data_IF_895943075057
#
_entry.id   IF_895943075057
#
_cell.length_a   1.000
_cell.length_b   1.000
_cell.length_c   1.000
_cell.angle_alpha   90.00
_cell.angle_beta   90.00
_cell.angle_gamma   90.00
#
_symmetry.space_group_name_H-M   'P 1'
#
loop_
_entity.id
_entity.type
_entity.pdbx_description
1 polymer ?
#
# COMPACT_ATOMS: atom_id res chain seq x y z
N UNK A 1 -2.34 4.88 -0.95
CA UNK A 1 -3.24 5.72 0.05
C UNK A 1 -3.99 6.18 -0.44
N UNK A 2 -3.88 7.49 -1.18
CA UNK A 2 -5.05 8.47 -1.72
C UNK A 2 -5.75 8.08 -2.83
N UNK A 3 -4.60 7.67 -3.82
CA UNK A 3 -5.61 6.41 -4.78
C UNK A 3 -6.35 5.97 -4.07
N UNK A 4 -6.29 4.46 -3.26
CA UNK A 4 -7.08 3.71 -2.41
C UNK A 4 -8.28 4.55 -2.07
N UNK A 5 -8.39 5.91 -1.31
CA UNK A 5 -9.12 6.28 -1.14
C UNK A 5 -9.86 6.65 -2.33
N UNK A 6 -9.76 7.20 -3.61
CA UNK A 6 -10.77 7.51 -4.24
C UNK A 6 -10.83 6.37 -5.29
N UNK A 7 -10.55 5.04 -5.06
CA UNK A 7 -11.23 3.61 -5.86
C UNK A 7 -12.12 3.51 -4.74
N UNK A 8 -12.14 3.55 -3.71
CA UNK A 8 -13.43 2.99 -2.48
C UNK A 8 -14.18 4.11 -2.36
N UNK A 9 -15.68 4.02 -3.05
CA UNK A 9 -16.33 5.02 -2.53
C UNK A 9 -16.88 5.04 -1.28
N UNK A 10 -16.77 5.94 -0.35
CA UNK A 10 -16.99 6.74 0.65
C UNK A 10 -18.46 6.38 0.99
N UNK A 11 -19.11 6.75 -0.15
CA UNK A 11 -20.26 7.37 -0.29
C UNK A 11 -21.59 5.98 0.31
N UNK A 12 -20.83 4.33 -0.64
CA UNK A 12 -21.49 3.62 -0.45
C UNK A 12 -20.93 2.83 1.53
N UNK A 13 -20.33 3.49 2.02
CA UNK A 13 -20.29 3.36 3.28
C UNK A 13 -20.98 4.02 4.33
N UNK A 14 -22.36 4.83 4.09
CA UNK A 14 -22.88 5.76 4.27
C UNK A 14 -24.47 5.60 4.55
N UNK A 15 -25.20 6.01 5.70
CA UNK A 15 -26.80 5.93 5.36
C UNK A 15 -26.87 6.99 3.62
N UNK A 16 -28.22 6.30 2.82
CA UNK A 16 -28.21 7.03 1.97
C UNK A 16 -28.88 8.59 2.28
N UNK A 17 -29.02 8.86 3.06
CA UNK A 17 -29.36 10.45 3.62
C UNK A 17 -28.28 11.05 4.30
N UNK A 18 -27.05 10.77 3.74
CA UNK A 18 -25.36 11.15 4.99
C UNK A 18 -24.46 11.24 2.94
N UNK A 19 -24.98 10.61 1.72
CA UNK A 19 -24.26 10.54 0.64
C UNK A 19 -23.25 11.84 0.26
N UNK A 20 -23.88 12.84 0.51
CA UNK A 20 -24.15 14.36 0.20
C UNK A 20 -23.17 14.84 1.09
N UNK A 21 -22.87 14.31 1.92
CA UNK A 21 -22.11 14.55 3.01
C UNK A 21 -20.86 13.65 3.02
N UNK A 22 -20.47 12.30 2.48
CA UNK A 22 -19.67 11.48 2.54
C UNK A 22 -18.18 11.94 2.47
N UNK A 23 -17.64 12.88 1.99
CA UNK A 23 -16.43 13.59 1.77
C UNK A 23 -16.20 14.88 2.58
N UNK A 24 -17.16 15.30 3.46
CA UNK A 24 -16.94 15.91 4.72
C UNK A 24 -15.83 15.60 5.88
N UNK A 25 -14.83 16.58 6.00
CA UNK A 25 -13.98 16.39 6.73
C UNK A 25 -14.71 16.13 8.41
N UNK A 26 -15.72 15.24 8.68
CA UNK A 26 -16.12 14.66 9.78
C UNK A 26 -16.84 13.71 10.05
N UNK A 27 -16.69 12.90 11.27
CA UNK A 27 -17.57 11.67 11.56
C UNK A 27 -18.98 12.01 11.09
N UNK A 28 -19.51 10.95 10.26
CA UNK A 28 -20.76 10.55 9.86
C UNK A 28 -21.59 9.02 10.93
N UNK A 29 -22.93 9.54 11.28
CA UNK A 29 -23.46 8.46 11.93
C UNK A 29 -23.63 6.99 10.97
N UNK A 30 -23.58 6.19 11.52
CA UNK A 30 -23.68 4.96 10.81
C UNK A 30 -24.98 3.78 11.59
N UNK A 31 -25.49 4.18 12.36
CA UNK A 31 -25.99 3.36 13.21
C UNK A 31 -26.08 2.79 14.38
N UNK A 32 -26.43 2.01 15.37
CA UNK A 32 -25.94 1.95 16.29
C UNK A 32 -25.47 2.62 17.23
N UNK A 33 -25.45 3.40 17.36
CA UNK A 33 -24.23 4.66 18.41
C UNK A 33 -22.94 4.38 17.40
N UNK A 34 -22.28 4.09 15.93
CA UNK A 34 -21.28 3.99 15.73
C UNK A 34 -21.05 5.03 14.59
N UNK A 35 -20.08 5.76 14.32
CA UNK A 35 -19.61 6.82 13.18
C UNK A 35 -18.89 5.82 12.13
N UNK A 36 -18.49 6.72 11.33
CA UNK A 36 -17.12 6.50 10.07
C UNK A 36 -16.38 7.48 10.58
N UNK A 37 -15.14 7.39 10.69
CA UNK A 37 -14.36 8.56 10.88
C UNK A 37 -13.63 9.32 9.74
N UNK A 38 -13.92 10.44 10.33
CA UNK A 38 -13.44 11.67 9.02
C UNK A 38 -12.25 11.33 8.19
N UNK A 39 -12.58 11.73 7.10
CA UNK A 39 -11.38 11.35 5.52
C UNK A 39 -10.26 11.63 6.62
N UNK A 40 -9.63 12.32 6.99
CA UNK A 40 -8.40 12.64 7.74
C UNK A 40 -8.15 11.74 8.04
N UNK A 41 -8.47 11.40 9.16
CA UNK A 41 -8.23 10.27 10.51
C UNK A 41 -7.97 8.80 9.48
N UNK A 42 -8.72 8.53 8.48
CA UNK A 42 -8.52 7.21 7.37
C UNK A 42 -7.23 7.22 6.79
N UNK A 43 -6.80 8.77 6.15
CA UNK A 43 -5.83 9.14 5.36
C UNK A 43 -4.55 8.83 6.86
N UNK A 44 -4.79 9.68 7.63
CA UNK A 44 -3.45 9.14 8.48
C UNK A 44 -3.22 8.23 9.30
N UNK A 45 -4.50 7.38 9.88
CA UNK A 45 -3.86 6.08 10.42
C UNK A 45 -3.45 5.06 9.24
N UNK A 46 -3.93 4.90 7.84
CA UNK A 46 -3.49 4.24 6.99
C UNK A 46 -1.93 4.36 6.80
N UNK A 47 -1.34 5.95 6.44
CA UNK A 47 -0.17 6.11 6.46
C UNK A 47 0.77 5.88 7.01
N UNK A 48 0.09 5.78 8.30
CA UNK A 48 1.19 5.59 9.54
C UNK A 48 1.22 4.25 9.90
N UNK A 49 0.31 3.05 9.31
CA UNK A 49 0.52 1.77 9.25
C UNK A 49 1.37 0.96 8.16
N UNK A 50 1.80 2.32 7.40
CA UNK A 50 2.81 1.96 6.25
C UNK A 50 2.68 0.42 5.87
N UNK A 51 1.50 0.22 5.32
CA UNK A 51 0.77 -0.99 4.23
C UNK A 51 1.36 -1.39 3.45
N UNK A 52 1.99 -2.83 3.01
CA UNK A 52 2.65 -3.42 1.82
C UNK A 52 1.66 -4.27 1.47
N UNK A 53 2.41 -4.68 0.35
CA UNK A 53 1.49 -5.69 -0.66
C UNK A 53 1.68 -7.21 0.23
N UNK A 54 0.40 -8.01 0.04
CA UNK A 54 0.78 -9.43 0.67
C UNK A 54 0.70 -9.47 2.06
N UNK A 55 0.61 -8.19 2.60
CA UNK A 55 0.74 -8.00 4.42
C UNK A 55 -0.87 -8.68 4.88
N UNK A 56 -0.64 -9.69 5.95
CA UNK A 56 -1.91 -9.89 6.86
C UNK A 56 -2.43 -8.43 7.77
N UNK A 57 -3.56 -7.70 7.50
CA UNK A 57 -3.50 -6.46 8.37
C UNK A 57 -5.07 -6.80 9.40
N UNK A 58 -5.00 -6.80 10.54
CA UNK A 58 -6.10 -7.17 11.91
C UNK A 58 -7.05 -5.82 11.69
N UNK A 59 -8.06 -5.61 11.40
CA UNK A 59 -8.88 -4.32 11.88
C UNK A 59 -9.64 -4.54 12.95
N UNK A 60 -9.53 -3.83 14.30
CA UNK A 60 -10.36 -4.04 15.45
C UNK A 60 -11.30 -2.97 15.47
N UNK A 61 -12.67 -3.36 15.00
CA UNK A 61 -14.07 -2.61 15.02
C UNK A 61 -14.33 -1.56 13.83
N UNK A 62 -14.11 -3.09 13.13
CA UNK A 62 -14.97 -2.74 11.64
C UNK A 62 -15.52 -1.60 11.03
N UNK A 63 -17.07 -1.23 12.19
CA UNK A 63 -17.85 -0.05 11.67
C UNK A 63 -18.57 -0.32 10.44
N UNK A 64 -18.64 0.60 9.45
CA UNK A 64 -19.18 1.04 8.60
C UNK A 64 -18.07 -0.50 7.38
N UNK A 65 -17.04 -1.02 8.10
CA UNK A 65 -15.88 -1.52 6.63
C UNK A 65 -15.29 -0.85 5.97
N UNK A 66 -15.31 0.68 5.48
CA UNK A 66 -14.19 1.48 5.15
C UNK A 66 -13.11 1.58 4.63
N UNK A 67 -12.70 1.52 6.46
CA UNK A 67 -11.18 1.32 6.97
C UNK A 67 -11.31 0.15 6.08
N UNK A 68 -11.45 -1.22 6.38
CA UNK A 68 -11.01 -2.63 5.66
C UNK A 68 -11.11 -2.62 4.17
N UNK A 69 -12.11 -1.74 3.55
CA UNK A 69 -11.55 -1.75 2.33
C UNK A 69 -10.92 -0.70 1.47
N UNK A 70 -10.20 0.22 2.79
CA UNK A 70 -8.95 0.87 1.72
C UNK A 70 -7.65 -0.07 2.17
N UNK A 71 -7.60 -0.81 3.25
CA UNK A 71 -6.74 -1.41 3.56
C UNK A 71 -6.62 -2.69 2.57
N UNK A 72 -7.90 -3.61 2.24
CA UNK A 72 -7.86 -4.43 1.34
C UNK A 72 -7.14 -3.75 -0.38
N UNK A 73 -8.01 -2.91 -0.57
CA UNK A 73 -7.56 -2.23 -1.74
C UNK A 73 -5.88 -1.92 -1.86
N UNK A 74 -5.16 -1.94 -1.03
CA UNK A 74 -3.69 -1.34 -0.78
C UNK A 74 -3.06 -2.56 -0.50
N UNK A 75 -3.56 -3.51 -0.45
CA UNK A 75 -2.52 -5.24 0.09
C UNK A 75 -2.94 -5.99 -1.18
N UNK A 76 -3.65 -5.53 -1.62
CA UNK A 76 -4.21 -6.13 -3.03
C UNK A 76 -3.39 -5.53 -4.20
N UNK A 77 -3.20 -4.06 -4.10
CA UNK A 77 -2.71 -3.06 -5.29
C UNK A 77 -1.48 -2.75 -4.73
N UNK A 78 -0.19 -3.26 -4.41
CA UNK A 78 0.88 -2.48 -4.98
C UNK A 78 1.85 -2.24 -6.06
N UNK A 79 1.88 -0.97 -6.34
CA UNK A 79 2.50 -0.57 -7.27
C UNK A 79 4.03 -0.12 -6.03
N UNK A 80 5.15 -0.99 -6.65
CA UNK A 80 6.41 -0.45 -6.02
C UNK A 80 6.53 1.12 -5.98
N UNK A 81 6.40 1.67 -4.95
CA UNK A 81 6.39 2.98 -4.50
C UNK A 81 7.94 3.39 -3.74
N UNK A 82 8.89 3.82 -5.10
CA UNK A 82 9.98 4.27 -4.71
C UNK A 82 10.48 4.82 -3.92
N UNK A 83 10.60 5.13 -2.72
CA UNK A 83 10.36 5.99 -1.90
C UNK A 83 12.07 6.65 -1.78
N UNK A 84 12.43 7.91 -1.80
CA UNK A 84 13.22 9.04 -2.17
C UNK A 84 14.62 8.17 -2.32
N UNK A 85 15.34 7.79 -3.17
CA UNK A 85 16.84 6.83 -3.26
C UNK A 85 17.68 8.24 -2.83
N UNK A 86 17.84 8.89 -1.88
CA UNK A 86 18.56 9.80 -0.99
C UNK A 86 19.52 8.89 -0.28
N UNK A 87 19.80 7.88 -0.42
CA UNK A 87 21.11 7.41 0.17
C UNK A 87 22.70 6.83 -0.62
N UNK A 88 23.35 7.20 -0.26
CA UNK A 88 24.71 7.15 -1.30
C UNK A 88 24.52 5.71 -1.72
N UNK A 89 24.42 5.86 -3.38
CA UNK A 89 24.47 4.11 -4.47
C UNK A 89 25.52 3.34 -3.77
N UNK A 90 25.63 2.49 -3.02
CA UNK A 90 26.38 1.40 -2.82
C UNK A 90 26.91 1.14 -4.49
N UNK A 91 28.12 1.27 -4.37
CA UNK A 91 28.92 1.35 -6.19
C UNK A 91 28.54 -0.35 -5.78
N UNK A 92 27.86 -0.76 -7.52
CA UNK A 92 27.90 -2.25 -7.66
C UNK A 92 29.18 -3.32 -7.67
N UNK A 93 29.04 -4.18 -7.60
CA UNK A 93 30.36 -4.74 -7.57
C UNK A 93 30.87 -5.08 -8.86
N UNK A 94 32.15 -5.08 -9.42
CA UNK A 94 33.01 -5.38 -10.32
C UNK A 94 32.68 -6.59 -10.60
N UNK A 95 32.16 -6.90 -12.08
CA UNK A 95 31.88 -8.46 -12.64
C UNK A 95 33.37 -9.15 -12.19
N UNK A 96 32.86 -10.37 -11.97
CA UNK A 96 34.69 -11.23 -11.69
C UNK A 96 35.41 -11.73 -12.92
N UNK A 97 36.52 -11.10 -12.77
CA UNK A 97 37.43 -11.17 -14.31
C UNK A 97 37.22 -12.53 -14.40
N UNK A 98 37.48 -12.74 -15.91
CA UNK A 98 37.36 -13.89 -16.90
C UNK A 98 38.52 -14.70 -16.59
N UNK A 99 38.62 -16.05 -16.34
CA UNK A 99 39.46 -16.84 -16.35
C UNK A 99 40.19 -16.91 -17.52
N UNK A 100 41.94 -16.76 -18.06
CA UNK A 100 42.45 -17.04 -19.02
C UNK A 100 42.09 -18.86 -19.26
N UNK A 101 41.54 -18.91 -20.90
CA UNK A 101 41.42 -20.75 -20.90
C UNK A 101 42.56 -21.02 -21.76
N UNK A 102 43.24 -21.63 -20.28
CA UNK A 102 44.30 -22.52 -21.00
C UNK A 102 44.41 -23.75 -22.31
N UNK A 103 44.85 -23.23 -22.98
CA UNK A 103 45.03 -24.00 -24.51
C UNK A 103 46.15 -25.57 -23.79
N UNK A 104 45.07 -26.38 -24.26
CA UNK A 104 46.08 -27.78 -24.25
C UNK A 104 46.97 -27.85 -25.38
N UNK A 105 48.07 -27.87 -25.36
CA UNK A 105 48.51 -28.64 -27.05
C UNK A 105 47.88 -30.43 -27.48
N UNK A 106 47.50 -30.62 -28.70
CA UNK A 106 46.74 -31.69 -29.04
C UNK A 106 48.02 -33.12 -28.79
N UNK A 107 47.84 -34.01 -28.48
CA UNK A 107 48.36 -35.36 -28.58
C UNK A 107 48.85 -35.85 -30.16
N UNK A 108 50.11 -35.44 -30.87
CA UNK A 108 50.17 -36.61 -31.99
C UNK A 108 49.83 -37.74 -31.94
N UNK A 109 49.64 -38.15 -33.20
CA UNK A 109 49.72 -39.46 -33.51
C UNK A 109 51.24 -40.02 -34.25
#
# INVERSE_FOLDING_TARGET
MLAAMRRVPRQAFVPPALEASAHDDRPLPIGHGQTISQPFIVALMTDMLRTAPAQTVLEIGTGSGYQAAILADLVATAQHRDRDATGPRGRAPAPPAAHPQRHRPSRGR
#
